data_IF_738204233459
#
_entry.id   IF_738204233459
#
_cell.length_a   1.000
_cell.length_b   1.000
_cell.length_c   1.000
_cell.angle_alpha   90.00
_cell.angle_beta   90.00
_cell.angle_gamma   90.00
#
_symmetry.space_group_name_H-M   'P 1'
#
loop_
_entity.id
_entity.type
_entity.pdbx_description
1 polymer ?
#
# COMPACT_ATOMS: atom_id res chain seq x y z
N UNK A 1 18.07 -13.91 5.60
CA UNK A 1 18.92 -12.43 4.92
C UNK A 1 18.46 -11.51 5.78
N UNK A 2 19.27 -10.84 6.68
CA UNK A 2 18.28 -9.66 7.79
C UNK A 2 18.05 -8.64 7.02
N UNK A 3 16.98 -8.32 7.22
CA UNK A 3 16.31 -6.88 6.32
C UNK A 3 17.44 -5.39 7.34
N UNK A 4 17.98 -5.23 6.33
CA UNK A 4 18.12 -3.43 6.80
C UNK A 4 17.11 -2.62 6.18
N UNK A 5 16.52 -1.73 7.41
CA UNK A 5 15.49 -0.98 6.52
C UNK A 5 16.16 0.53 6.94
N UNK A 6 15.64 1.76 5.83
CA UNK A 6 16.22 2.91 5.47
C UNK A 6 15.51 3.76 6.67
N UNK A 7 16.29 4.80 7.38
CA UNK A 7 16.09 5.83 8.26
C UNK A 7 14.90 6.79 7.94
N UNK A 8 13.76 7.03 8.34
CA UNK A 8 13.14 7.71 7.98
C UNK A 8 12.87 9.22 8.65
N UNK A 9 12.84 10.38 8.35
CA UNK A 9 12.60 11.59 9.57
C UNK A 9 11.28 11.18 10.38
N UNK A 10 11.64 12.05 11.75
CA UNK A 10 10.15 11.81 12.56
C UNK A 10 9.44 12.27 12.18
N UNK A 11 8.85 13.26 11.29
CA UNK A 11 8.05 13.63 10.82
C UNK A 11 7.20 12.82 9.41
N UNK A 12 8.03 11.58 8.81
CA UNK A 12 7.24 10.78 8.53
C UNK A 12 7.20 9.67 9.27
N UNK A 13 7.41 9.57 10.29
CA UNK A 13 6.97 8.48 11.28
C UNK A 13 5.79 9.00 11.92
N UNK A 14 5.72 10.05 12.41
CA UNK A 14 4.09 11.02 12.74
C UNK A 14 3.32 10.97 11.99
N UNK A 15 3.43 11.21 10.34
CA UNK A 15 2.32 11.02 9.05
C UNK A 15 2.00 9.60 9.32
N UNK A 16 2.92 8.65 9.19
CA UNK A 16 2.37 7.21 9.35
C UNK A 16 1.67 6.86 10.26
N UNK A 17 2.10 7.60 11.35
CA UNK A 17 1.23 6.92 12.47
C UNK A 17 -0.80 7.67 12.35
N UNK A 18 -0.20 8.69 12.04
CA UNK A 18 -1.46 9.18 11.73
C UNK A 18 -2.00 8.84 10.46
N UNK A 19 -2.02 8.63 9.67
CA UNK A 19 -2.23 8.01 8.46
C UNK A 19 -2.94 6.49 9.01
N UNK A 20 -1.62 5.41 9.80
CA UNK A 20 -3.09 4.34 10.25
C UNK A 20 -4.11 4.29 11.01
N UNK A 21 -4.51 5.44 11.71
CA UNK A 21 -5.59 5.36 12.84
C UNK A 21 -6.94 6.09 11.49
N UNK A 22 -6.48 6.84 10.73
CA UNK A 22 -7.33 7.13 9.66
C UNK A 22 -7.51 6.06 8.48
N UNK A 23 -6.38 5.89 8.33
CA UNK A 23 -7.37 4.21 7.62
C UNK A 23 -8.00 3.19 8.66
N UNK A 24 -7.88 2.83 9.85
CA UNK A 24 -8.58 2.18 10.65
C UNK A 24 -9.88 2.56 10.27
N UNK A 25 -10.05 3.96 10.31
CA UNK A 25 -11.53 4.40 10.75
C UNK A 25 -12.29 4.44 9.69
N UNK A 26 -11.60 4.47 8.27
CA UNK A 26 -11.77 4.21 7.01
C UNK A 26 -12.26 2.75 6.69
N UNK A 27 -11.71 2.17 6.90
CA UNK A 27 -11.52 0.36 6.51
C UNK A 27 -12.47 -0.26 7.26
N UNK A 28 -13.06 0.56 8.55
CA UNK A 28 -13.81 -0.10 9.45
C UNK A 28 -15.30 0.15 9.08
N UNK A 29 -15.35 2.06 9.00
CA UNK A 29 -16.97 2.00 8.43
C UNK A 29 -17.28 1.71 7.59
N UNK A 30 -16.58 1.87 6.11
CA UNK A 30 -16.63 1.40 4.48
C UNK A 30 -16.75 -0.16 4.57
N UNK A 31 -16.57 -1.02 5.71
CA UNK A 31 -16.74 -2.27 5.38
C UNK A 31 -15.57 -2.87 4.55
N UNK A 32 -14.48 -2.33 4.28
CA UNK A 32 -13.92 -2.58 2.82
C UNK A 32 -12.35 -3.31 3.35
N UNK A 33 -12.13 -4.08 3.96
CA UNK A 33 -10.96 -4.50 4.29
C UNK A 33 -10.17 -5.60 3.86
N UNK A 34 -11.25 -6.41 3.30
CA UNK A 34 -10.97 -7.26 1.85
C UNK A 34 -10.13 -6.99 1.03
N UNK A 35 -10.99 -5.58 0.11
CA UNK A 35 -10.36 -5.00 -0.77
C UNK A 35 -9.03 -4.48 -0.63
N UNK A 36 -8.70 -3.90 0.68
CA UNK A 36 -7.80 -3.23 0.89
C UNK A 36 -6.55 -4.24 1.50
N UNK A 37 -6.91 -5.12 1.50
CA UNK A 37 -5.72 -6.19 1.53
C UNK A 37 -5.45 -6.91 0.26
N UNK A 38 -6.38 -6.81 -0.51
CA UNK A 38 -6.06 -7.63 -1.70
C UNK A 38 -5.24 -6.29 -2.64
N UNK A 39 -5.49 -4.99 -2.75
CA UNK A 39 -4.79 -4.17 -3.19
C UNK A 39 -3.10 -4.28 -2.65
N UNK A 40 -3.29 -4.44 -1.50
CA UNK A 40 -1.60 -4.35 -0.70
C UNK A 40 -0.81 -5.45 -0.88
N UNK A 41 -1.56 -7.01 -1.56
CA UNK A 41 -1.72 -8.15 -1.91
C UNK A 41 -1.30 -7.74 -3.46
N UNK A 42 -1.94 -7.27 -4.31
CA UNK A 42 -1.65 -7.21 -5.90
C UNK A 42 -0.44 -6.56 -5.99
N UNK A 43 -0.36 -5.22 -5.14
CA UNK A 43 0.58 -4.36 -5.42
C UNK A 43 1.80 -5.20 -4.93
N UNK A 44 2.02 -5.87 -3.97
CA UNK A 44 3.63 -6.73 -4.06
C UNK A 44 3.95 -7.78 -4.87
N UNK A 45 2.90 -8.69 -5.18
CA UNK A 45 3.10 -10.20 -5.70
C UNK A 45 3.41 -9.58 -7.32
N UNK A 46 3.53 -8.71 -7.72
CA UNK A 46 4.08 -8.18 -9.16
C UNK A 46 6.24 -8.74 -9.04
N UNK A 47 6.53 -8.77 -8.10
CA UNK A 47 8.02 -8.72 -8.03
C UNK A 47 8.81 -10.07 -8.12
N UNK A 48 9.44 -9.66 -9.15
CA UNK A 48 10.49 -10.98 -9.82
C UNK A 48 11.94 -10.82 -8.97
N UNK A 49 12.16 -11.54 -8.37
CA UNK A 49 13.80 -11.97 -7.89
C UNK A 49 14.71 -12.30 -8.47
N UNK A 50 14.56 -12.31 -9.82
CA UNK A 50 15.71 -12.11 -11.06
C UNK A 50 15.95 -10.73 -11.40
N UNK A 51 14.96 -10.30 -12.21
CA UNK A 51 14.97 -9.00 -12.72
C UNK A 51 15.17 -7.71 -11.89
N UNK A 52 14.45 -8.08 -10.47
CA UNK A 52 14.63 -7.26 -9.65
C UNK A 52 13.66 -6.18 -10.01
N UNK A 53 12.43 -7.00 -10.70
CA UNK A 53 11.50 -5.33 -10.74
C UNK A 53 10.19 -5.85 -10.31
N UNK A 54 9.35 -4.76 -10.42
CA UNK A 54 7.92 -5.19 -9.67
C UNK A 54 7.83 -4.99 -8.36
N UNK A 55 7.07 -5.10 -7.98
CA UNK A 55 6.80 -5.17 -5.66
C UNK A 55 5.99 -3.99 -5.50
N UNK A 56 6.36 -4.41 -4.13
CA UNK A 56 5.08 -2.47 -3.68
C UNK A 56 5.68 -1.42 -3.96
N UNK A 57 6.00 -1.06 -4.79
CA UNK A 57 6.28 0.20 -5.16
C UNK A 57 5.34 1.69 -5.80
N UNK A 58 4.33 1.17 -5.33
CA UNK A 58 3.26 2.75 -5.17
C UNK A 58 2.74 2.47 -6.96
N UNK A 59 3.31 1.69 -7.51
CA UNK A 59 2.86 1.56 -9.35
C UNK A 59 1.40 1.49 -9.67
N UNK A 60 0.48 0.97 -8.45
CA UNK A 60 -1.14 -0.20 -8.67
C UNK A 60 -1.98 1.62 -9.08
N UNK A 61 -1.63 2.74 -8.55
CA UNK A 61 -2.37 4.28 -8.83
C UNK A 61 -1.96 4.09 -10.16
N UNK A 62 -1.39 3.52 -11.15
CA UNK A 62 -1.23 3.78 -12.65
C UNK A 62 -2.59 2.84 -13.40
N UNK A 63 -2.89 3.88 -13.99
CA UNK A 63 -4.16 3.21 -15.17
C UNK A 63 -3.66 2.14 -16.36
N UNK A 64 -2.20 1.98 -16.54
CA UNK A 64 -1.88 1.08 -16.89
C UNK A 64 -1.71 -0.21 -16.07
N UNK A 65 -1.31 -0.32 -14.75
CA UNK A 65 -1.31 -1.53 -13.93
C UNK A 65 -2.83 -1.89 -13.40
N UNK A 66 -3.56 -0.98 -13.49
CA UNK A 66 -5.13 -1.15 -12.94
C UNK A 66 -6.13 -1.96 -13.72
N UNK A 67 -5.63 -1.67 -15.17
CA UNK A 67 -6.19 -2.10 -16.70
C UNK A 67 -5.88 -3.35 -16.67
N UNK A 68 -4.86 -4.47 -16.06
CA UNK A 68 -4.37 -5.75 -15.66
C UNK A 68 -5.56 -6.44 -15.55
N UNK A 69 -5.99 -7.19 -16.15
CA UNK A 69 -7.15 -8.42 -15.47
C UNK A 69 -7.42 -8.72 -14.18
N UNK A 70 -6.10 -9.47 -13.57
CA UNK A 70 -6.02 -9.62 -12.60
C UNK A 70 -6.75 -8.61 -11.50
N UNK A 71 -6.02 -7.18 -11.71
CA UNK A 71 -6.43 -6.27 -11.03
C UNK A 71 -7.73 -5.17 -11.14
N UNK A 72 -8.79 -6.07 -12.24
CA UNK A 72 -10.24 -5.77 -11.98
C UNK A 72 -10.80 -5.23 -10.47
N UNK A 73 -11.28 -4.17 -10.54
CA UNK A 73 -12.00 -3.77 -9.22
C UNK A 73 -11.15 -3.15 -8.48
N UNK A 74 -9.71 -2.92 -8.09
CA UNK A 74 -8.78 -2.38 -7.07
C UNK A 74 -9.17 -0.59 -7.87
N UNK A 75 -9.28 -0.07 -8.87
CA UNK A 75 -9.09 1.23 -9.23
C UNK A 75 -10.66 1.52 -8.10
N UNK A 76 -11.59 0.66 -7.73
CA UNK A 76 -12.04 1.37 -5.87
C UNK A 76 -11.45 1.29 -5.47
N UNK A 77 -10.97 0.26 -4.94
CA UNK A 77 -10.29 0.35 -3.59
C UNK A 77 -8.90 1.77 -4.00
N UNK A 78 -8.20 1.72 -4.58
CA UNK A 78 -7.13 3.26 -4.95
C UNK A 78 -8.22 4.39 -4.85
N UNK A 79 -9.69 4.77 -5.53
CA UNK A 79 -10.49 5.90 -5.49
C UNK A 79 -10.64 6.22 -3.99
N UNK A 80 -11.21 5.19 -3.00
CA UNK A 80 -11.94 5.36 -1.63
C UNK A 80 -9.92 5.79 -0.91
N UNK A 81 -8.85 5.51 -1.35
CA UNK A 81 -7.98 5.49 -0.40
C UNK A 81 -7.41 7.13 -0.80
N UNK A 82 -8.23 7.66 -2.05
CA UNK A 82 -7.08 9.10 -2.26
C UNK A 82 -7.40 9.73 -1.65
N UNK A 83 -8.54 10.17 -0.98
CA UNK A 83 -9.21 11.73 -0.29
C UNK A 83 -8.26 10.91 1.18
N UNK A 84 -8.01 10.12 1.57
CA UNK A 84 -6.98 10.04 2.94
C UNK A 84 -5.78 10.12 2.30
N UNK A 85 -4.88 10.25 1.30
CA UNK A 85 -3.37 9.87 0.54
C UNK A 85 -3.63 11.58 0.45
N UNK A 86 -4.37 12.12 -0.01
CA UNK A 86 -4.27 13.37 -0.03
C UNK A 86 -3.52 14.40 1.23
N UNK A 87 -4.10 14.10 2.10
CA UNK A 87 -3.84 14.88 3.75
C UNK A 87 -2.47 14.20 3.89
N UNK A 88 -1.64 13.50 3.24
CA UNK A 88 -0.30 12.75 3.26
C UNK A 88 0.35 12.54 1.97
N UNK A 89 0.58 14.50 1.95
CA UNK A 89 1.29 14.28 0.67
C UNK A 89 2.75 13.54 0.84
N UNK A 90 3.32 13.81 2.03
CA UNK A 90 5.22 13.14 2.22
C UNK A 90 5.07 11.87 2.49
N UNK A 91 3.89 11.13 2.76
CA UNK A 91 3.90 9.20 2.81
C UNK A 91 3.79 8.90 0.83
N UNK A 92 4.36 8.49 1.13
CA UNK A 92 4.72 7.54 -0.28
C UNK A 92 3.65 6.89 -0.74
N UNK A 93 2.82 6.17 -1.95
CA UNK A 93 1.84 5.54 -2.38
C UNK A 93 2.37 4.08 -2.54
N UNK A 94 3.49 3.83 -2.16
CA UNK A 94 3.73 2.28 -1.60
C UNK A 94 3.68 2.05 -0.16
N UNK A 95 4.51 2.77 0.62
CA UNK A 95 4.19 2.74 1.79
C UNK A 95 2.84 3.39 2.40
N UNK A 96 2.20 3.39 1.72
CA UNK A 96 0.36 4.33 2.17
C UNK A 96 -0.32 2.58 1.69
N UNK A 97 -0.09 2.14 0.49
CA UNK A 97 -0.94 0.85 -0.16
C UNK A 97 -0.89 -0.32 1.09
N UNK A 98 0.65 -0.63 1.15
CA UNK A 98 0.85 -1.44 2.32
C UNK A 98 0.68 -1.31 3.68
N UNK A 99 0.16 0.06 4.35
CA UNK A 99 -0.08 0.01 5.61
C UNK A 99 -1.85 -0.09 5.30
N UNK A 100 -2.16 0.33 4.34
CA UNK A 100 -3.64 0.02 3.81
C UNK A 100 -4.00 -1.28 4.63
N UNK A 101 -2.86 -2.55 3.97
CA UNK A 101 -3.02 -3.34 3.79
C UNK A 101 -2.96 -4.27 5.24
N UNK A 102 -1.61 -3.92 6.33
CA UNK A 102 -1.76 -3.99 7.52
C UNK A 102 -2.86 -3.88 8.33
N UNK A 103 -3.43 -2.44 8.08
CA UNK A 103 -4.49 -2.52 8.77
C UNK A 103 -6.17 -3.25 8.65
N UNK A 104 -6.12 -3.03 7.29
CA UNK A 104 -7.19 -4.44 6.75
C UNK A 104 -6.91 -5.07 7.38
N UNK A 105 -5.89 -6.04 8.32
CA UNK A 105 -5.85 -7.43 9.17
C UNK A 105 -6.32 -7.21 10.15
N UNK A 106 -5.83 -6.05 10.90
CA UNK A 106 -5.75 -5.61 12.05
C UNK A 106 -7.07 -5.47 12.58
N UNK A 107 -7.60 -4.64 11.55
CA UNK A 107 -9.18 -4.07 12.00
C UNK A 107 -9.75 -5.50 11.91
N UNK A 108 -9.94 -6.10 11.35
CA UNK A 108 -10.85 -7.62 11.58
C UNK A 108 -10.64 -8.68 12.34
N UNK A 109 -9.07 -8.25 13.24
CA UNK A 109 -9.09 -9.14 14.25
C UNK A 109 -8.10 -10.09 14.53
N UNK A 110 -7.05 -9.82 12.85
CA UNK A 110 -6.07 -10.86 12.06
C UNK A 110 -4.76 -9.73 13.56
N UNK A 111 -3.34 -10.69 13.14
CA UNK A 111 -2.23 -10.37 13.89
C UNK A 111 -1.99 -9.61 13.59
N UNK A 112 -1.20 -8.68 14.90
CA UNK A 112 -0.32 -7.23 14.68
C UNK A 112 0.46 -7.76 13.44
N UNK A 113 1.03 -7.06 12.03
CA UNK A 113 2.19 -7.12 11.01
C UNK A 113 3.01 -5.95 11.18
N UNK A 114 3.75 -5.99 11.77
CA UNK A 114 5.21 -5.16 11.82
C UNK A 114 5.43 -3.96 10.39
N UNK A 115 5.14 -3.11 10.46
CA UNK A 115 4.97 -2.07 9.63
C UNK A 115 6.10 -1.39 9.58
N UNK A 116 6.82 -1.20 8.35
CA UNK A 116 8.24 -0.22 8.72
C UNK A 116 8.23 0.61 7.19
N UNK A 117 7.87 1.86 7.21
CA UNK A 117 8.33 3.06 5.82
C UNK A 117 9.61 2.91 5.18
N UNK A 118 9.44 3.66 4.41
CA UNK A 118 10.57 4.02 3.40
C UNK A 118 10.76 3.26 2.02
N UNK A 119 9.44 2.67 1.47
CA UNK A 119 9.22 2.35 0.14
C UNK A 119 8.99 3.90 -0.52
N UNK A 120 9.93 3.60 -1.26
CA UNK A 120 10.10 4.71 -2.73
C UNK A 120 9.13 4.44 -3.46
N UNK A 121 8.44 5.16 -4.70
CA UNK A 121 7.73 5.19 -5.53
C UNK A 121 8.41 4.60 -6.83
N UNK A 122 8.41 3.55 -7.80
CA UNK A 122 8.86 3.40 -8.86
C UNK A 122 8.21 4.00 -9.94
N UNK A 123 8.92 4.92 -10.97
CA UNK A 123 8.13 5.06 -12.23
C UNK A 123 8.14 3.22 -13.27
N UNK A 124 8.83 2.59 -12.76
CA UNK A 124 8.83 1.69 -13.90
C UNK A 124 7.33 0.60 -13.63
N UNK A 125 6.48 0.31 -14.45
CA UNK A 125 5.54 -0.64 -14.14
C UNK A 125 5.82 -1.93 -14.43
N UNK A 126 5.57 -2.79 -13.54
CA UNK A 126 5.73 -4.43 -13.86
C UNK A 126 5.05 -4.79 -15.47
N UNK A 127 6.40 -5.50 -16.03
CA UNK A 127 5.82 -5.98 -17.74
C UNK A 127 5.22 -6.54 -18.03
N UNK A 128 5.15 -7.81 -16.98
CA UNK A 128 4.02 -8.88 -16.90
C UNK A 128 2.81 -9.21 -16.05
N UNK A 129 1.55 -8.98 -16.64
CA UNK A 129 0.39 -9.75 -16.04
C UNK A 129 -0.47 -9.33 -17.00
#
# INVERSE_FOLDING_TARGET
MTKCYPTVSEEYKAAIAKAKRKLRGLINEKNCAPIMLRLAWHSAGTFDVKSKTGGPFGTMKNPSELAHEANNGLDIAVRLLEPIKAQFPNISFADFYQLAGVVAVEVTGGPEIPFHPGREVSSCLPQYF
#
